data_IF_079621824228
#
_entry.id   IF_079621824228
#
_cell.length_a   1.000
_cell.length_b   1.000
_cell.length_c   1.000
_cell.angle_alpha   90.00
_cell.angle_beta   90.00
_cell.angle_gamma   90.00
#
_symmetry.space_group_name_H-M   'P 1'
#
loop_
_entity.id
_entity.type
_entity.pdbx_description
1 polymer ?
#
# COMPACT_ATOMS: atom_id res chain seq x y z
N UNK A 1 24.41 -14.59 80.48
CA UNK A 1 24.31 -13.49 80.09
C UNK A 1 24.92 -14.53 78.23
N UNK A 2 23.62 -14.55 76.99
CA UNK A 2 24.43 -14.25 75.74
C UNK A 2 24.58 -13.32 75.29
N UNK A 3 26.01 -13.55 74.74
CA UNK A 3 26.80 -12.89 73.82
C UNK A 3 26.78 -13.24 72.64
N UNK A 4 25.71 -12.90 71.64
CA UNK A 4 25.73 -13.67 70.11
C UNK A 4 26.67 -12.68 69.87
N UNK A 5 27.95 -13.65 69.39
CA UNK A 5 28.88 -13.22 68.11
C UNK A 5 27.89 -13.33 66.75
N UNK A 6 26.66 -12.12 66.37
CA UNK A 6 26.44 -12.20 64.95
C UNK A 6 27.32 -11.95 63.94
N UNK A 7 27.45 -12.70 62.71
CA UNK A 7 27.63 -12.36 61.73
C UNK A 7 26.61 -10.98 61.11
N UNK A 8 27.42 -9.91 61.44
CA UNK A 8 26.14 -8.79 61.10
C UNK A 8 24.77 -8.85 61.19
N UNK A 9 23.82 -9.16 61.79
CA UNK A 9 22.52 -9.73 61.18
C UNK A 9 21.51 -9.01 61.87
N UNK A 10 21.03 -7.92 61.45
CA UNK A 10 20.58 -6.39 61.61
C UNK A 10 18.51 -7.23 62.35
N UNK A 11 18.74 -7.68 63.65
CA UNK A 11 17.29 -7.52 64.07
C UNK A 11 16.57 -5.92 64.50
N UNK A 12 15.45 -5.91 63.65
CA UNK A 12 15.27 -4.57 64.06
C UNK A 12 14.20 -4.28 65.59
N UNK A 13 15.17 -3.19 66.44
CA UNK A 13 14.13 -3.02 68.20
C UNK A 13 13.25 -2.19 67.71
N UNK A 14 12.54 -3.15 67.23
CA UNK A 14 11.01 -2.14 67.76
C UNK A 14 10.24 -1.12 66.65
N UNK A 15 8.79 -1.78 65.84
CA UNK A 15 8.00 -0.38 65.74
C UNK A 15 6.95 -1.23 65.96
N UNK A 16 6.55 -1.02 67.59
CA UNK A 16 4.91 -1.11 67.77
C UNK A 16 3.79 -1.10 66.67
N UNK A 17 3.30 -1.59 66.18
CA UNK A 17 2.19 -1.48 64.52
C UNK A 17 1.90 -3.08 64.77
N UNK A 18 0.22 -3.80 65.24
CA UNK A 18 -0.40 -4.34 65.06
C UNK A 18 0.01 -6.24 64.88
N UNK A 19 1.07 -6.44 65.07
CA UNK A 19 1.14 -8.00 65.69
C UNK A 19 1.11 -8.12 66.73
N UNK A 20 -0.19 -8.50 67.17
CA UNK A 20 -0.51 -8.57 68.41
C UNK A 20 -0.49 -10.39 69.27
N UNK A 21 0.21 -11.18 68.34
CA UNK A 21 0.66 -12.26 68.40
C UNK A 21 1.54 -13.18 69.09
N UNK A 22 2.66 -12.20 68.86
CA UNK A 22 4.34 -12.31 69.39
C UNK A 22 5.04 -11.08 69.98
N UNK A 23 4.80 -10.66 71.20
CA UNK A 23 5.64 -9.66 72.03
C UNK A 23 6.83 -10.49 72.01
N UNK A 24 8.22 -10.28 71.49
CA UNK A 24 8.86 -10.83 71.75
C UNK A 24 9.25 -10.76 72.99
N UNK A 25 9.57 -12.21 73.56
CA UNK A 25 9.50 -12.73 74.90
C UNK A 25 11.41 -12.52 75.24
N UNK A 26 11.26 -11.54 74.74
CA UNK A 26 12.81 -10.70 74.99
C UNK A 26 12.76 -9.43 75.39
N UNK A 27 14.03 -8.73 76.37
CA UNK A 27 14.10 -7.22 76.17
C UNK A 27 15.78 -6.59 75.52
N UNK A 28 15.53 -6.15 74.62
CA UNK A 28 17.19 -5.88 74.05
C UNK A 28 17.61 -4.87 75.07
N UNK A 29 18.69 -5.43 75.67
CA UNK A 29 19.74 -4.96 76.75
C UNK A 29 20.98 -3.76 75.48
N UNK A 30 21.49 -4.03 74.62
CA UNK A 30 22.02 -3.51 73.79
C UNK A 30 22.64 -3.57 72.36
N UNK A 31 22.89 -2.98 71.73
CA UNK A 31 23.30 -3.46 70.12
C UNK A 31 24.41 -2.92 69.76
N UNK A 32 25.36 -3.72 69.86
CA UNK A 32 26.84 -3.27 69.42
C UNK A 32 27.02 -3.48 67.87
N UNK A 33 27.11 -2.30 66.90
CA UNK A 33 27.21 -2.29 65.73
C UNK A 33 28.39 -2.25 65.06
N UNK A 34 29.74 -1.94 66.03
CA UNK A 34 31.13 -2.34 65.81
C UNK A 34 31.86 -3.48 66.07
N UNK A 35 31.12 -4.80 66.71
CA UNK A 35 31.30 -5.69 67.78
C UNK A 35 30.49 -6.47 66.63
N UNK A 36 29.66 -6.54 65.92
CA UNK A 36 28.05 -7.10 65.48
C UNK A 36 27.28 -7.70 66.54
N UNK A 37 27.38 -7.60 67.91
CA UNK A 37 26.70 -8.21 68.74
C UNK A 37 25.68 -7.57 69.41
N UNK A 38 24.21 -8.36 69.40
CA UNK A 38 23.09 -8.13 69.51
C UNK A 38 22.93 -8.70 71.55
N UNK A 39 22.80 -7.63 72.72
CA UNK A 39 22.58 -8.51 73.50
C UNK A 39 21.30 -8.37 73.90
N UNK A 40 20.00 -9.26 74.11
CA UNK A 40 19.20 -9.76 74.56
C UNK A 40 19.10 -10.13 75.71
N UNK A 41 17.68 -10.09 76.74
CA UNK A 41 17.65 -11.29 77.91
C UNK A 41 16.28 -11.45 77.81
N UNK A 42 15.78 -12.23 78.50
CA UNK A 42 14.45 -13.18 78.66
C UNK A 42 13.90 -11.85 79.63
N UNK A 43 12.11 -11.82 79.14
CA UNK A 43 11.57 -10.67 79.63
C UNK A 43 11.43 -11.58 81.50
N UNK A 44 11.80 -13.12 81.48
CA UNK A 44 11.66 -13.67 82.37
C UNK A 44 13.36 -14.07 83.22
N UNK A 45 14.16 -13.37 82.71
CA UNK A 45 15.71 -13.29 82.92
C UNK A 45 15.60 -13.11 85.08
N UNK A 46 15.81 -13.65 85.58
CA UNK A 46 16.12 -13.81 86.82
C UNK A 46 17.24 -12.77 87.57
N UNK A 47 18.32 -12.55 86.63
CA UNK A 47 18.95 -11.39 86.81
C UNK A 47 20.60 -12.06 87.73
N UNK A 48 20.44 -12.92 87.79
CA UNK A 48 21.23 -13.63 88.56
C UNK A 48 22.28 -15.14 87.77
N UNK A 49 23.23 -15.39 88.33
CA UNK A 49 23.80 -16.64 87.49
C UNK A 49 24.69 -17.27 88.48
N UNK A 50 24.52 -18.45 89.40
CA UNK A 50 25.50 -18.84 90.02
C UNK A 50 26.56 -20.00 88.99
N UNK A 51 26.59 -19.93 88.01
CA UNK A 51 27.70 -20.35 87.11
C UNK A 51 28.13 -19.25 85.76
N UNK A 52 29.52 -19.63 85.60
CA UNK A 52 29.36 -18.65 84.33
C UNK A 52 28.96 -19.17 83.20
N UNK A 53 27.80 -18.31 83.03
CA UNK A 53 26.94 -18.83 81.54
C UNK A 53 25.74 -17.47 81.45
N UNK A 54 24.23 -18.33 81.50
CA UNK A 54 23.28 -17.65 81.27
C UNK A 54 21.94 -18.46 82.17
N UNK A 55 20.99 -17.34 82.58
CA UNK A 55 20.15 -18.52 83.59
C UNK A 55 19.22 -19.42 82.16
N UNK A 56 18.29 -20.46 82.82
CA UNK A 56 17.99 -21.10 81.94
C UNK A 56 16.89 -20.37 80.69
N UNK A 57 15.98 -19.45 81.77
CA UNK A 57 15.14 -18.47 80.50
C UNK A 57 15.78 -17.56 79.36
N UNK A 58 17.11 -17.63 79.78
CA UNK A 58 18.07 -16.51 78.49
C UNK A 58 18.64 -17.82 77.61
N UNK A 59 18.84 -18.83 78.63
CA UNK A 59 18.85 -19.86 76.99
C UNK A 59 18.13 -20.35 76.14
N UNK A 60 17.04 -19.96 77.16
CA UNK A 60 15.87 -20.74 75.98
C UNK A 60 15.47 -19.53 75.07
N UNK A 61 16.36 -18.70 74.77
CA UNK A 61 15.95 -17.73 73.89
C UNK A 61 16.98 -18.22 72.32
N UNK A 62 17.79 -19.39 72.39
CA UNK A 62 18.80 -19.22 71.28
C UNK A 62 17.82 -20.14 70.51
N UNK A 63 16.77 -20.30 70.62
CA UNK A 63 15.91 -21.20 69.62
C UNK A 63 14.89 -19.89 68.56
N UNK A 64 14.46 -18.73 69.51
CA UNK A 64 13.78 -17.91 69.11
C UNK A 64 15.21 -17.12 68.16
N UNK A 65 15.74 -17.00 68.46
CA UNK A 65 16.94 -16.26 67.87
C UNK A 65 17.43 -16.73 66.27
N UNK A 66 17.37 -18.31 66.50
CA UNK A 66 17.71 -19.01 64.97
C UNK A 66 16.38 -19.09 64.30
N UNK A 67 15.47 -18.62 64.96
CA UNK A 67 14.00 -18.20 63.90
C UNK A 67 13.97 -17.19 63.36
N UNK A 68 14.60 -16.39 64.41
CA UNK A 68 15.15 -15.19 63.31
C UNK A 68 16.24 -14.25 62.79
N UNK A 69 17.15 -15.43 62.76
CA UNK A 69 17.89 -15.47 61.60
C UNK A 69 17.53 -15.93 60.59
N UNK A 70 17.05 -17.17 60.85
CA UNK A 70 16.85 -18.00 59.57
C UNK A 70 15.89 -17.26 58.78
N UNK A 71 14.99 -16.23 59.05
CA UNK A 71 13.56 -15.51 58.53
C UNK A 71 14.31 -13.99 57.83
N UNK A 72 15.45 -14.07 58.64
CA UNK A 72 16.32 -12.43 57.87
C UNK A 72 16.81 -13.40 56.73
N UNK A 73 17.27 -14.35 56.71
CA UNK A 73 18.04 -14.83 55.41
C UNK A 73 16.98 -15.39 54.61
N UNK A 74 16.02 -15.56 54.31
CA UNK A 74 15.21 -15.86 53.89
C UNK A 74 14.32 -14.95 52.64
N UNK A 75 14.25 -15.27 51.88
CA UNK A 75 13.44 -14.32 50.17
C UNK A 75 12.63 -13.34 50.69
N UNK A 76 12.06 -12.23 50.93
CA UNK A 76 10.97 -11.64 50.96
C UNK A 76 9.49 -11.70 50.23
N UNK A 77 9.62 -12.30 49.37
CA UNK A 77 8.66 -12.76 48.50
C UNK A 77 7.11 -12.26 48.74
N UNK A 78 6.52 -13.37 49.21
CA UNK A 78 5.20 -13.00 49.66
C UNK A 78 5.02 -12.37 51.36
N UNK A 79 5.80 -12.61 51.57
CA UNK A 79 5.85 -11.66 53.44
C UNK A 79 5.33 -10.78 53.73
N UNK A 80 4.42 -10.77 54.89
CA UNK A 80 3.74 -9.30 55.51
C UNK A 80 4.83 -8.65 55.76
N UNK A 81 4.49 -7.07 55.59
CA UNK A 81 5.48 -6.34 55.60
C UNK A 81 6.04 -6.26 57.24
N UNK A 82 5.15 -6.75 58.34
CA UNK A 82 5.08 -6.86 59.51
C UNK A 82 6.43 -7.59 59.67
N UNK A 83 7.04 -8.47 59.04
CA UNK A 83 7.54 -10.03 59.15
C UNK A 83 8.96 -10.06 58.16
N UNK A 84 9.57 -8.59 57.73
CA UNK A 84 10.44 -8.32 57.10
C UNK A 84 11.48 -7.48 57.86
N UNK A 85 12.72 -8.10 57.90
CA UNK A 85 13.90 -7.32 58.58
C UNK A 85 14.17 -5.68 57.59
N UNK A 86 14.67 -4.80 58.63
CA UNK A 86 14.90 -3.76 58.45
C UNK A 86 16.08 -3.71 56.58
N UNK A 87 16.85 -4.37 56.51
CA UNK A 87 17.36 -4.79 55.18
C UNK A 87 16.26 -5.03 53.95
N UNK A 88 15.43 -6.35 54.50
CA UNK A 88 14.66 -6.70 53.59
C UNK A 88 13.53 -5.39 53.42
N UNK A 89 13.43 -4.83 53.91
CA UNK A 89 12.34 -3.56 53.85
C UNK A 89 12.99 -2.53 52.81
N UNK A 90 14.81 -2.49 53.05
CA UNK A 90 15.07 -1.36 52.13
C UNK A 90 15.22 -1.75 50.98
N UNK A 91 15.50 -3.08 50.88
CA UNK A 91 15.43 -4.30 49.12
C UNK A 91 14.09 -3.91 48.49
N UNK A 92 13.37 -3.78 49.21
CA UNK A 92 11.44 -4.45 48.98
C UNK A 92 11.33 -2.76 48.44
N UNK A 93 11.63 -1.71 49.18
CA UNK A 93 11.14 -1.06 48.42
C UNK A 93 11.97 -0.03 47.93
N UNK A 94 12.99 -0.23 47.41
CA UNK A 94 13.71 -0.30 46.37
C UNK A 94 13.76 -0.78 45.24
N UNK A 95 13.06 -2.42 45.40
CA UNK A 95 12.51 -3.06 44.64
C UNK A 95 11.39 -2.56 43.56
N UNK A 96 10.40 -2.19 44.89
CA UNK A 96 9.46 -1.44 44.75
C UNK A 96 9.13 -0.21 43.76
N UNK A 97 10.01 0.97 44.47
CA UNK A 97 10.63 2.07 43.41
C UNK A 97 11.05 1.69 42.30
N UNK A 98 11.86 0.84 42.15
CA UNK A 98 12.02 0.12 40.52
C UNK A 98 10.67 -0.51 39.47
N UNK A 99 10.06 -1.02 40.00
CA UNK A 99 8.70 -1.43 39.50
C UNK A 99 7.85 -0.17 39.15
N UNK A 100 7.83 0.69 40.08
CA UNK A 100 6.67 1.97 39.76
C UNK A 100 7.58 2.88 38.81
N UNK A 101 8.91 2.87 38.55
CA UNK A 101 9.40 3.87 37.71
C UNK A 101 9.47 3.07 36.31
N UNK A 102 9.30 1.81 36.00
CA UNK A 102 9.15 0.54 34.73
C UNK A 102 7.74 1.22 34.29
N UNK A 103 6.78 0.86 35.35
CA UNK A 103 5.10 1.38 34.98
C UNK A 103 5.27 2.72 34.40
N UNK A 104 5.57 3.62 35.20
CA UNK A 104 5.87 4.96 34.65
C UNK A 104 6.45 4.90 33.09
N UNK A 105 7.36 4.37 32.97
CA UNK A 105 7.88 4.38 31.70
C UNK A 105 6.81 3.79 30.46
N UNK A 106 5.87 2.71 30.88
CA UNK A 106 5.47 1.78 29.95
C UNK A 106 3.97 2.61 30.28
N UNK A 107 3.71 3.69 31.16
CA UNK A 107 2.21 4.00 31.00
C UNK A 107 2.85 5.29 29.80
N UNK A 108 3.87 6.08 30.19
CA UNK A 108 4.16 7.11 29.00
C UNK A 108 4.35 6.72 27.80
N UNK A 109 4.54 5.26 27.40
CA UNK A 109 4.77 4.72 26.14
C UNK A 109 3.45 4.35 25.42
N UNK A 110 2.62 3.91 25.98
CA UNK A 110 1.31 3.57 25.74
C UNK A 110 0.42 5.17 25.62
N UNK A 111 1.00 6.04 26.29
CA UNK A 111 0.07 7.32 26.25
C UNK A 111 0.74 7.72 24.94
N UNK A 112 2.09 8.16 24.75
CA UNK A 112 2.65 8.28 22.79
C UNK A 112 1.76 7.40 21.86
N UNK A 113 2.32 6.19 21.96
CA UNK A 113 1.23 5.39 20.87
C UNK A 113 -0.37 5.83 20.80
N UNK A 114 -0.83 5.94 21.81
CA UNK A 114 -2.36 6.30 22.00
C UNK A 114 -2.48 7.67 20.90
N UNK A 115 -1.70 8.51 21.44
CA UNK A 115 -1.92 9.77 20.81
C UNK A 115 -1.54 10.29 19.51
N UNK A 116 -0.75 8.89 18.69
CA UNK A 116 -0.03 8.75 17.67
C UNK A 116 -1.25 8.32 16.53
N UNK A 117 -2.15 7.46 17.72
CA UNK A 117 -3.16 6.44 16.79
C UNK A 117 -4.56 7.55 16.85
N UNK A 118 -4.89 7.85 17.61
CA UNK A 118 -5.69 9.10 17.61
C UNK A 118 -5.63 10.29 16.25
N UNK A 119 -4.21 10.66 16.13
CA UNK A 119 -3.64 11.35 15.12
C UNK A 119 -4.43 10.63 13.64
N UNK A 120 -3.45 9.48 13.74
CA UNK A 120 -4.19 8.78 12.57
C UNK A 120 -5.25 8.31 11.84
N UNK A 121 -6.54 8.37 12.89
CA UNK A 121 -7.48 8.21 13.28
C UNK A 121 -8.09 9.58 12.68
N UNK A 122 -7.81 10.76 13.07
CA UNK A 122 -8.22 11.57 12.52
C UNK A 122 -7.91 11.98 10.92
N UNK A 123 -6.43 11.86 10.28
CA UNK A 123 -6.66 11.73 8.96
C UNK A 123 -7.17 10.99 8.36
N UNK A 124 -7.66 9.54 9.00
CA UNK A 124 -8.40 8.74 8.18
C UNK A 124 -9.85 9.46 7.93
N UNK A 125 -10.47 9.78 9.05
CA UNK A 125 -12.01 10.93 8.98
C UNK A 125 -11.74 11.80 8.03
N UNK A 126 -10.40 12.95 8.00
CA UNK A 126 -10.58 14.03 6.89
C UNK A 126 -10.89 12.83 5.32
N UNK A 127 -9.75 12.08 5.42
CA UNK A 127 -9.44 11.34 3.97
C UNK A 127 -10.89 10.40 3.55
N UNK A 128 -11.72 10.27 4.47
CA UNK A 128 -13.35 9.66 4.27
C UNK A 128 -13.84 11.06 3.77
N UNK A 129 -14.06 12.31 4.54
CA UNK A 129 -14.38 13.43 4.98
C UNK A 129 -14.46 14.24 3.01
N UNK A 130 -13.12 13.93 2.86
CA UNK A 130 -12.76 13.95 1.24
C UNK A 130 -13.38 13.49 0.10
N UNK A 131 -13.64 12.09 0.44
CA UNK A 131 -14.00 11.30 -0.45
C UNK A 131 -15.43 10.80 -0.55
N UNK A 132 -16.28 11.34 0.39
CA UNK A 132 -17.93 11.37 0.99
C UNK A 132 -18.00 12.66 -0.14
N UNK A 133 -17.33 13.92 0.05
CA UNK A 133 -18.04 15.17 -0.10
C UNK A 133 -17.54 15.83 -2.07
N UNK A 134 -16.65 14.90 -2.05
CA UNK A 134 -16.14 15.21 -3.95
C UNK A 134 -16.08 13.99 -4.34
N UNK A 135 -16.44 14.69 -5.74
CA UNK A 135 -16.54 13.25 -6.60
C UNK A 135 -14.77 13.14 -7.47
N UNK A 136 -13.91 12.77 -6.36
CA UNK A 136 -12.32 12.72 -6.95
C UNK A 136 -12.16 12.20 -8.23
N UNK A 137 -11.80 12.51 -9.22
CA UNK A 137 -11.21 12.12 -10.29
C UNK A 137 -10.18 11.30 -10.40
N UNK A 138 -10.52 9.84 -10.78
CA UNK A 138 -9.49 8.36 -11.09
C UNK A 138 -9.52 7.98 -9.54
N UNK A 139 -10.51 7.89 -8.59
CA UNK A 139 -10.10 7.47 -6.95
C UNK A 139 -9.15 6.39 -7.46
N UNK A 140 -9.76 5.17 -7.73
CA UNK A 140 -9.56 3.91 -7.49
C UNK A 140 -7.90 3.58 -8.15
N UNK A 141 -7.32 4.76 -8.97
CA UNK A 141 -6.08 4.78 -9.55
C UNK A 141 -5.31 5.45 -8.18
N UNK A 142 -5.65 6.10 -7.76
CA UNK A 142 -5.10 7.33 -6.72
C UNK A 142 -5.14 6.48 -5.71
N UNK A 143 -6.14 5.10 -5.28
CA UNK A 143 -5.56 4.62 -4.23
C UNK A 143 -4.48 3.40 -4.03
N UNK A 144 -4.76 2.93 -5.73
CA UNK A 144 -3.54 2.09 -5.94
C UNK A 144 -2.41 2.70 -5.90
N UNK A 145 -2.51 3.29 -6.49
CA UNK A 145 -0.73 4.78 -6.65
C UNK A 145 -0.43 4.77 -4.94
N UNK A 146 -1.21 5.14 -4.24
CA UNK A 146 -1.03 5.52 -2.83
C UNK A 146 -0.67 3.92 -1.66
N UNK A 147 -1.24 2.81 -2.55
CA UNK A 147 -0.56 1.62 -1.91
C UNK A 147 0.80 1.17 -2.38
N UNK A 148 1.10 1.65 -3.01
CA UNK A 148 2.24 0.77 -4.28
C UNK A 148 3.24 1.88 -3.43
N UNK A 149 3.40 2.83 -3.88
CA UNK A 149 4.12 3.98 -3.16
C UNK A 149 3.88 3.92 -1.42
N UNK A 150 3.17 3.55 -0.74
CA UNK A 150 2.97 3.53 0.56
C UNK A 150 2.82 4.91 1.32
N UNK A 151 2.08 5.43 0.59
CA UNK A 151 1.70 7.15 0.92
C UNK A 151 0.71 6.77 2.59
N UNK A 152 0.98 7.87 3.40
CA UNK A 152 0.54 8.02 4.45
C UNK A 152 -0.91 8.58 4.05
N UNK A 153 -2.09 8.24 4.97
CA UNK A 153 -3.58 8.75 4.93
C UNK A 153 -3.36 10.13 4.41
N UNK A 154 -2.47 10.61 5.29
CA UNK A 154 -2.34 12.50 5.38
C UNK A 154 -1.83 12.72 3.66
N UNK A 155 -1.33 12.05 3.05
CA UNK A 155 -0.82 12.23 2.29
C UNK A 155 -1.59 11.84 0.89
N UNK A 156 -1.84 10.95 1.12
CA UNK A 156 -3.31 10.41 0.10
C UNK A 156 -4.62 11.26 -0.16
N UNK A 157 -5.24 12.32 1.44
CA UNK A 157 -5.71 12.93 1.17
C UNK A 157 -5.57 14.24 0.31
N UNK A 158 -4.23 14.71 0.84
CA UNK A 158 -3.62 15.83 0.01
C UNK A 158 -3.98 15.66 -1.71
N UNK A 159 -3.67 14.28 -2.20
CA UNK A 159 -3.69 14.40 -3.39
C UNK A 159 -5.10 14.19 -4.16
N UNK A 160 -5.97 13.60 -3.22
CA UNK A 160 -7.42 13.44 -3.32
C UNK A 160 -7.71 15.24 -3.78
N UNK A 161 -7.68 15.60 -2.98
CA UNK A 161 -7.74 17.28 -3.06
C UNK A 161 -7.32 18.17 -4.26
N UNK A 162 -5.94 17.40 -4.21
CA UNK A 162 -5.66 18.13 -5.91
C UNK A 162 -5.99 17.25 -7.21
N UNK A 163 -6.63 16.21 -6.81
CA UNK A 163 -7.31 15.36 -8.10
C UNK A 163 -8.63 16.76 -8.17
N UNK A 164 -9.59 16.42 -7.18
CA UNK A 164 -10.87 17.55 -7.36
C UNK A 164 -10.11 19.23 -8.32
N UNK A 165 -9.39 19.49 -7.25
CA UNK A 165 -8.31 20.69 -7.97
C UNK A 165 -8.14 20.71 -9.37
N UNK A 166 -7.97 19.54 -10.41
CA UNK A 166 -7.48 19.45 -11.65
C UNK A 166 -5.94 19.66 -11.49
N UNK A 167 -5.20 19.98 -10.26
CA UNK A 167 -3.77 19.57 -10.37
C UNK A 167 -2.85 18.23 -10.20
N UNK A 168 -3.64 17.80 -10.09
CA UNK A 168 -3.16 16.00 -10.04
C UNK A 168 -3.78 14.86 -10.69
N UNK A 169 -3.28 14.03 -11.71
CA UNK A 169 -4.04 13.39 -12.59
C UNK A 169 -3.55 11.90 -12.52
N UNK A 170 -4.69 10.99 -12.14
CA UNK A 170 -3.66 9.61 -11.81
C UNK A 170 -3.38 8.78 -12.83
N UNK A 171 -2.29 8.56 -13.40
CA UNK A 171 -1.58 7.97 -14.68
C UNK A 171 -1.59 6.85 -15.20
N UNK A 172 -1.97 5.99 -13.24
CA UNK A 172 -1.69 4.69 -13.30
C UNK A 172 -3.08 3.34 -13.87
N UNK A 173 -3.28 4.07 -15.84
CA UNK A 173 -4.28 2.78 -16.28
C UNK A 173 -3.82 1.52 -16.07
N UNK A 174 -4.97 0.61 -15.93
CA UNK A 174 -5.18 -0.65 -16.07
C UNK A 174 -5.21 -1.05 -17.27
N UNK A 175 -5.19 -2.35 -17.59
CA UNK A 175 -5.35 -2.89 -19.66
C UNK A 175 -6.62 -3.19 -19.31
N UNK A 176 -7.88 -3.17 -18.99
CA UNK A 176 -8.79 -3.01 -19.27
C UNK A 176 -9.10 -1.32 -19.12
N UNK A 177 -8.63 -0.44 -18.37
CA UNK A 177 -9.10 0.98 -18.47
C UNK A 177 -8.30 1.86 -20.08
N UNK A 178 -7.40 0.84 -20.67
CA UNK A 178 -6.89 1.24 -22.32
C UNK A 178 -7.85 0.35 -23.32
N UNK A 179 -8.07 -1.19 -23.12
CA UNK A 179 -9.12 -1.52 -23.62
C UNK A 179 -10.68 -0.52 -24.24
N UNK A 180 -11.33 -0.45 -22.67
CA UNK A 180 -12.08 0.36 -22.55
C UNK A 180 -12.38 1.95 -23.24
N UNK A 181 -10.97 1.98 -23.40
CA UNK A 181 -10.80 3.29 -23.62
C UNK A 181 -10.53 3.09 -25.49
N UNK A 182 -9.76 2.44 -26.11
CA UNK A 182 -10.22 2.04 -27.13
C UNK A 182 -11.25 1.64 -27.91
N UNK A 183 -12.28 1.01 -27.17
CA UNK A 183 -13.62 0.26 -27.55
C UNK A 183 -14.59 1.58 -27.76
N UNK A 184 -14.41 2.60 -26.90
CA UNK A 184 -15.13 3.94 -26.93
C UNK A 184 -14.40 4.87 -28.04
N UNK A 185 -12.70 4.99 -28.31
CA UNK A 185 -12.49 5.46 -29.26
C UNK A 185 -13.18 4.82 -30.58
N UNK A 186 -13.04 3.86 -31.09
CA UNK A 186 -13.57 3.42 -32.17
C UNK A 186 -15.05 3.12 -32.65
N UNK A 187 -15.73 3.13 -31.66
CA UNK A 187 -17.12 3.26 -31.04
C UNK A 187 -17.88 4.33 -31.54
N UNK A 188 -16.70 5.12 -30.75
CA UNK A 188 -17.85 6.82 -30.35
C UNK A 188 -16.78 8.05 -30.56
N UNK A 189 -15.81 7.97 -31.31
CA UNK A 189 -14.64 8.60 -31.83
C UNK A 189 -13.88 9.68 -30.56
N UNK A 190 -12.86 10.04 -31.33
CA UNK A 190 -11.97 11.00 -30.32
C UNK A 190 -13.40 12.23 -29.03
N UNK A 191 -14.07 12.49 -29.76
CA UNK A 191 -15.20 13.33 -28.94
C UNK A 191 -15.73 12.89 -27.52
N UNK A 192 -16.27 11.26 -27.96
CA UNK A 192 -16.54 10.14 -27.08
C UNK A 192 -15.52 9.90 -25.59
N UNK A 193 -14.20 10.10 -26.31
CA UNK A 193 -13.06 9.39 -25.48
C UNK A 193 -12.92 11.10 -24.46
N UNK A 194 -12.77 11.95 -25.26
CA UNK A 194 -12.50 13.42 -24.97
C UNK A 194 -13.39 13.57 -23.82
N UNK A 195 -14.52 13.76 -23.67
CA UNK A 195 -15.54 13.55 -22.52
C UNK A 195 -15.07 12.83 -21.38
N UNK A 196 -15.07 11.46 -21.76
CA UNK A 196 -14.86 10.42 -20.65
C UNK A 196 -13.79 10.24 -19.97
N UNK A 197 -12.31 10.99 -20.75
CA UNK A 197 -11.52 11.58 -20.23
C UNK A 197 -10.94 12.50 -18.92
N UNK A 198 -12.32 13.49 -18.91
CA UNK A 198 -12.35 14.74 -18.14
C UNK A 198 -13.57 13.75 -17.76
N UNK A 199 -14.73 13.20 -17.92
CA UNK A 199 -14.87 12.68 -16.35
C UNK A 199 -14.39 12.38 -15.76
N UNK A 200 -15.54 11.64 -14.20
CA UNK A 200 -14.59 11.62 -13.13
C UNK A 200 -14.11 10.14 -13.23
N UNK A 201 -14.58 9.24 -14.28
CA UNK A 201 -13.74 7.97 -14.95
C UNK A 201 -12.39 8.37 -15.07
N UNK A 202 -11.74 9.28 -15.72
CA UNK A 202 -10.78 9.36 -16.50
C UNK A 202 -10.11 8.67 -16.96
N UNK A 203 -10.97 8.44 -17.92
CA UNK A 203 -10.14 7.33 -18.67
C UNK A 203 -8.34 7.43 -19.54
N UNK A 204 -7.94 6.74 -20.01
CA UNK A 204 -6.54 6.86 -21.05
C UNK A 204 -7.02 8.33 -22.24
N UNK A 205 -5.98 8.72 -22.48
CA UNK A 205 -6.28 10.20 -23.36
C UNK A 205 -5.72 9.32 -24.82
N UNK A 206 -6.46 10.27 -25.81
CA UNK A 206 -6.11 9.19 -27.42
C UNK A 206 -4.24 8.87 -27.36
N UNK A 207 -3.55 10.09 -27.11
CA UNK A 207 -2.25 9.51 -27.03
C UNK A 207 -1.93 8.57 -26.52
N UNK A 208 -2.12 8.43 -25.06
CA UNK A 208 -2.12 7.27 -24.55
C UNK A 208 -2.34 5.90 -24.46
N UNK A 209 -3.79 5.78 -25.65
CA UNK A 209 -4.05 4.55 -26.07
C UNK A 209 -3.53 4.59 -27.65
N UNK A 210 -2.84 5.38 -27.97
CA UNK A 210 -2.43 5.29 -29.52
C UNK A 210 -1.57 4.19 -29.76
N UNK A 211 -0.49 4.12 -28.73
CA UNK A 211 0.25 2.56 -28.61
C UNK A 211 -0.49 0.95 -29.19
N UNK A 212 -1.63 1.21 -28.46
CA UNK A 212 -2.67 -0.14 -28.27
C UNK A 212 -3.36 -0.22 -29.07
N UNK A 213 -3.57 1.30 -29.42
CA UNK A 213 -4.67 0.77 -30.80
C UNK A 213 -4.13 0.52 -32.30
N UNK A 214 -4.64 -0.30 -32.93
CA UNK A 214 -4.26 -0.97 -34.47
C UNK A 214 -5.04 0.76 -35.31
N UNK A 215 -3.28 0.61 -35.99
CA UNK A 215 -3.80 1.30 -36.77
C UNK A 215 -4.04 0.67 -38.09
N UNK A 216 -4.89 0.61 -38.64
CA UNK A 216 -5.57 -0.13 -39.60
C UNK A 216 -5.19 0.75 -40.72
N UNK A 217 -4.39 0.98 -41.70
CA UNK A 217 -3.26 1.46 -42.18
C UNK A 217 -4.07 0.70 -43.92
N UNK A 218 -5.15 0.65 -44.16
CA UNK A 218 -5.23 0.41 -45.04
C UNK A 218 -5.30 0.61 -46.44
N UNK A 219 -4.17 0.42 -47.00
CA UNK A 219 -4.08 0.59 -48.97
C UNK A 219 -5.05 0.74 -49.84
N UNK A 220 -4.92 2.27 -49.93
CA UNK A 220 -6.11 2.37 -51.03
C UNK A 220 -5.37 2.29 -52.49
N UNK A 221 -6.35 1.28 -53.33
CA UNK A 221 -6.04 0.82 -55.36
C UNK A 221 -6.29 2.20 -55.64
N UNK A 222 -4.94 2.96 -56.12
CA UNK A 222 -5.26 3.47 -57.27
C UNK A 222 -4.86 2.89 -58.64
N UNK A 223 -6.09 3.76 -59.43
CA UNK A 223 -6.19 3.17 -61.17
C UNK A 223 -7.02 1.69 -60.97
N UNK A 224 -6.54 0.96 -61.55
CA UNK A 224 -7.34 -0.80 -61.88
C UNK A 224 -7.00 -1.35 -60.31
N UNK A 225 -8.22 -1.49 -60.02
CA UNK A 225 -7.84 -3.01 -59.01
C UNK A 225 -7.25 -3.88 -58.63
N UNK A 226 -5.97 -4.11 -58.02
CA UNK A 226 -5.00 -4.79 -57.51
C UNK A 226 -5.22 -5.46 -56.52
N UNK A 227 -5.45 -6.65 -56.62
CA UNK A 227 -5.62 -7.92 -56.16
C UNK A 227 -4.29 -7.82 -54.88
N UNK A 228 -3.10 -7.28 -54.99
CA UNK A 228 -2.35 -7.54 -54.34
C UNK A 228 -2.73 -6.45 -52.60
N UNK A 229 -3.16 -5.33 -53.43
CA UNK A 229 -3.73 -3.93 -52.42
C UNK A 229 -4.99 -5.09 -51.15
N UNK A 230 -5.79 -5.61 -51.96
CA UNK A 230 -6.64 -6.32 -51.08
C UNK A 230 -6.56 -7.16 -50.25
N UNK A 231 -5.74 -8.12 -50.44
CA UNK A 231 -4.86 -9.53 -49.89
C UNK A 231 -4.05 -8.36 -48.66
N UNK A 232 -3.48 -7.83 -48.94
CA UNK A 232 -2.88 -6.50 -48.18
C UNK A 232 -3.52 -6.08 -46.82
N UNK A 233 -5.18 -5.33 -47.74
CA UNK A 233 -6.04 -4.52 -46.58
C UNK A 233 -6.65 -6.09 -45.39
N UNK A 234 -6.55 -7.28 -46.38
CA UNK A 234 -7.35 -8.42 -45.79
C UNK A 234 -6.22 -8.62 -44.57
N UNK A 235 -5.36 -8.66 -45.03
CA UNK A 235 -3.88 -9.24 -43.37
C UNK A 235 -3.52 -7.77 -42.45
N UNK A 236 -3.74 -6.65 -43.13
CA UNK A 236 -3.99 -5.75 -42.25
C UNK A 236 -5.21 -5.91 -40.92
N UNK A 237 -6.69 -6.42 -41.25
CA UNK A 237 -7.54 -6.41 -40.78
C UNK A 237 -7.74 -7.86 -40.16
N UNK A 238 -6.88 -9.06 -40.32
CA UNK A 238 -7.17 -10.25 -40.09
C UNK A 238 -5.90 -11.17 -39.64
N UNK A 239 -4.87 -10.70 -39.76
CA UNK A 239 -3.81 -11.14 -39.78
C UNK A 239 -2.79 -11.01 -38.35
N UNK A 240 -3.38 -10.35 -37.65
CA UNK A 240 -2.76 -10.60 -36.08
C UNK A 240 -3.60 -11.47 -34.78
N UNK A 241 -4.53 -12.23 -35.76
CA UNK A 241 -4.78 -13.49 -34.71
C UNK A 241 -3.85 -14.06 -34.68
N UNK A 242 -4.04 -14.77 -32.92
CA UNK A 242 -2.92 -16.09 -32.98
C UNK A 242 -3.73 -17.27 -33.60
N UNK A 243 -3.47 -18.06 -34.83
CA UNK A 243 -3.76 -18.92 -35.41
C UNK A 243 -3.43 -19.63 -35.20
N UNK A 244 -3.28 -20.18 -33.78
CA UNK A 244 -2.66 -21.67 -33.31
C UNK A 244 -3.80 -23.00 -33.97
N UNK A 245 -4.93 -22.28 -33.98
CA UNK A 245 -5.89 -23.47 -34.84
C UNK A 245 -5.84 -23.65 -36.72
N UNK A 246 -4.86 -24.17 -37.08
CA UNK A 246 -4.69 -24.36 -38.62
C UNK A 246 -5.98 -24.36 -39.00
N UNK A 247 -7.18 -24.59 -38.74
CA UNK A 247 -8.77 -25.12 -39.54
C UNK A 247 -8.51 -24.28 -40.84
N UNK A 248 -9.25 -24.95 -42.10
CA UNK A 248 -9.46 -24.24 -43.09
C UNK A 248 -11.25 -23.34 -42.71
N UNK A 249 -10.47 -22.37 -43.25
CA UNK A 249 -11.56 -21.19 -42.90
C UNK A 249 -12.16 -20.35 -43.60
N UNK A 250 -13.87 -20.59 -44.43
CA UNK A 250 -13.76 -20.10 -45.62
C UNK A 250 -14.38 -18.81 -45.50
N UNK A 251 -13.54 -17.83 -46.34
CA UNK A 251 -13.88 -16.66 -46.41
C UNK A 251 -15.16 -16.57 -47.86
N UNK A 252 -15.79 -15.10 -47.60
CA UNK A 252 -17.07 -14.33 -48.78
C UNK A 252 -16.44 -13.05 -48.89
N UNK A 253 -16.28 -13.17 -50.19
CA UNK A 253 -15.74 -11.60 -50.67
C UNK A 253 -17.16 -11.03 -50.93
N UNK A 254 -17.70 -9.61 -50.52
CA UNK A 254 -18.30 -9.01 -51.07
C UNK A 254 -18.06 -8.07 -51.45
N UNK A 255 -18.36 -7.80 -52.57
CA UNK A 255 -18.08 -6.08 -53.36
C UNK A 255 -18.76 -4.98 -53.57
N UNK A 256 -19.02 -3.69 -53.23
CA UNK A 256 -20.00 -2.70 -53.31
C UNK A 256 -19.66 -1.64 -53.55
N UNK A 257 -20.45 -0.25 -53.92
CA UNK A 257 -19.95 1.20 -53.99
C UNK A 257 -20.58 1.72 -53.00
N UNK A 258 -19.57 2.22 -52.21
CA UNK A 258 -19.87 3.29 -51.57
C UNK A 258 -19.86 4.62 -51.91
N UNK A 259 -20.70 6.06 -51.95
CA UNK A 259 -20.60 7.31 -52.40
C UNK A 259 -20.11 8.06 -51.18
N UNK A 260 -18.93 8.58 -51.56
CA UNK A 260 -18.10 9.38 -51.09
C UNK A 260 -17.70 10.97 -51.32
N UNK A 261 -17.25 12.02 -50.72
CA UNK A 261 -17.13 13.38 -50.88
C UNK A 261 -16.08 13.23 -51.87
N UNK A 262 -15.79 13.11 -53.25
CA UNK A 262 -14.41 12.66 -54.21
C UNK A 262 -14.18 14.35 -54.23
N UNK A 263 -12.56 14.03 -53.71
CA UNK A 263 -11.62 14.79 -53.66
C UNK A 263 -10.35 13.86 -53.94
N UNK A 264 -9.70 14.90 -54.96
CA UNK A 264 -8.40 14.46 -55.24
C UNK A 264 -7.28 14.50 -53.69
N UNK A 265 -6.54 13.48 -53.61
CA UNK A 265 -5.57 13.28 -52.50
C UNK A 265 -4.06 12.69 -52.58
N UNK A 266 -3.42 13.35 -52.16
CA UNK A 266 -2.07 12.61 -52.43
C UNK A 266 -1.58 11.27 -51.07
N UNK A 267 -1.60 10.29 -51.47
CA UNK A 267 -1.30 9.09 -50.76
C UNK A 267 0.04 9.17 -50.38
N UNK A 268 0.71 9.26 -49.37
CA UNK A 268 2.13 8.89 -49.05
C UNK A 268 2.56 7.93 -49.34
N UNK A 269 2.31 6.68 -48.83
CA UNK A 269 3.10 5.93 -48.64
C UNK A 269 3.33 5.08 -50.22
N UNK A 270 2.32 5.33 -51.49
CA UNK A 270 2.38 5.40 -52.36
C UNK A 270 3.41 6.38 -53.14
N UNK A 271 3.67 7.54 -52.78
CA UNK A 271 3.47 8.44 -53.76
C UNK A 271 2.66 8.43 -54.88
N UNK A 272 1.18 8.50 -54.50
CA UNK A 272 0.51 8.53 -55.79
C UNK A 272 -0.67 9.56 -55.46
N UNK A 273 -1.41 9.95 -56.73
CA UNK A 273 -3.03 10.85 -56.74
C UNK A 273 -3.58 9.85 -56.60
N UNK A 274 -4.61 9.86 -55.51
CA UNK A 274 -5.55 9.44 -54.85
C UNK A 274 -7.01 9.70 -55.17
N UNK A 275 -8.04 9.74 -55.27
CA UNK A 275 -9.55 10.54 -56.12
C UNK A 275 -9.83 10.31 -57.27
N UNK A 276 -9.49 10.11 -58.21
CA UNK A 276 -10.02 9.60 -59.70
C UNK A 276 -10.09 8.89 -59.97
N UNK A 277 -11.67 8.66 -61.00
CA UNK A 277 -12.03 7.52 -61.45
C UNK A 277 -11.31 6.84 -62.16
N UNK A 278 -12.11 5.75 -62.33
CA UNK A 278 -11.05 4.30 -62.79
C UNK A 278 -10.62 4.88 -64.15
N UNK A 279 -11.27 5.13 -65.03
CA UNK A 279 -11.06 5.97 -66.38
C UNK A 279 -9.61 6.66 -66.35
N UNK A 280 -9.09 7.35 -65.23
CA UNK A 280 -8.28 8.24 -65.32
C UNK A 280 -6.96 7.12 -65.79
N UNK A 281 -6.69 5.74 -65.40
CA UNK A 281 -5.83 5.13 -65.76
C UNK A 281 -5.43 5.04 -67.59
N UNK A 282 -6.69 5.11 -68.44
CA UNK A 282 -6.56 5.18 -69.88
C UNK A 282 -5.82 6.52 -70.26
N UNK A 283 -5.95 7.64 -69.45
CA UNK A 283 -5.72 9.01 -69.46
C UNK A 283 -4.22 9.48 -69.15
N UNK A 284 -4.41 9.14 -68.32
CA UNK A 284 -2.68 9.58 -67.16
C UNK A 284 -1.74 9.01 -67.65
N UNK A 285 -0.45 9.35 -67.85
CA UNK A 285 0.44 8.30 -67.81
C UNK A 285 1.20 7.55 -66.84
N UNK A 286 0.83 8.48 -65.92
CA UNK A 286 1.45 7.92 -64.04
C UNK A 286 0.60 8.62 -63.41
N UNK A 287 0.32 7.75 -62.22
CA UNK A 287 -0.26 8.35 -61.10
C UNK A 287 0.90 8.70 -60.00
N UNK A 288 1.52 8.13 -59.88
CA UNK A 288 2.98 8.69 -59.38
C UNK A 288 3.63 10.05 -59.31
N UNK A 289 3.33 10.83 -57.97
CA UNK A 289 3.77 12.04 -57.84
C UNK A 289 5.48 12.38 -58.00
N UNK A 290 6.00 11.82 -57.61
CA UNK A 290 7.80 11.70 -57.95
C UNK A 290 8.20 13.35 -57.39
N UNK A 291 9.40 13.62 -58.26
CA UNK A 291 10.34 14.59 -58.39
C UNK A 291 9.35 16.05 -58.70
N UNK A 292 8.17 16.16 -59.41
CA UNK A 292 7.86 17.28 -59.86
C UNK A 292 6.77 16.86 -59.93
N UNK A 293 5.91 18.24 -60.05
CA UNK A 293 4.38 18.43 -60.25
C UNK A 293 3.88 18.02 -61.23
N UNK A 294 4.18 17.47 -62.54
CA UNK A 294 3.76 17.53 -63.81
C UNK A 294 2.47 16.62 -63.89
N UNK A 295 2.42 15.33 -63.23
CA UNK A 295 1.16 14.77 -63.21
C UNK A 295 0.38 15.20 -62.47
N UNK A 296 0.01 15.94 -61.14
CA UNK A 296 -0.79 16.62 -60.67
C UNK A 296 -1.51 17.86 -61.67
N UNK A 297 -0.39 18.39 -62.58
CA UNK A 297 -0.73 19.50 -63.50
C UNK A 297 -1.54 18.69 -64.20
N UNK A 298 -1.08 17.80 -65.06
CA UNK A 298 -1.78 16.76 -66.26
C UNK A 298 -2.77 16.15 -65.68
N UNK A 299 -3.41 15.80 -64.39
CA UNK A 299 -4.52 15.24 -63.56
C UNK A 299 -5.62 16.40 -63.53
N UNK A 300 -5.07 17.94 -63.30
CA UNK A 300 -6.08 18.69 -62.87
C UNK A 300 -6.53 19.44 -64.54
N UNK A 301 -5.56 19.29 -65.78
CA UNK A 301 -5.99 19.63 -66.76
C UNK A 301 -7.45 18.87 -67.76
N UNK A 302 -6.52 17.03 -67.27
CA UNK A 302 -8.10 16.50 -67.59
C UNK A 302 -9.32 16.27 -66.58
N UNK A 303 -9.20 16.73 -65.89
CA UNK A 303 -10.46 16.97 -65.06
C UNK A 303 -11.42 17.92 -65.49
N UNK A 304 -10.50 19.06 -65.99
CA UNK A 304 -11.42 20.20 -66.23
C UNK A 304 -11.59 20.46 -67.60
N UNK A 305 -10.75 19.37 -68.28
CA UNK A 305 -11.59 19.26 -70.18
C UNK A 305 -12.39 18.30 -70.08
N UNK A 306 -12.87 17.50 -68.72
CA UNK A 306 -14.17 16.45 -68.30
C UNK A 306 -13.56 14.78 -69.08
N UNK A 307 -12.27 14.87 -69.51
CA UNK A 307 -11.36 13.29 -70.03
C UNK A 307 -11.56 12.50 -69.04
N UNK A 308 -11.51 13.19 -67.26
CA UNK A 308 -11.29 12.36 -66.54
C UNK A 308 -12.42 12.81 -65.35
N UNK A 309 -12.97 12.27 -64.65
CA UNK A 309 -13.46 12.81 -63.08
C UNK A 309 -13.28 12.53 -61.59
N UNK A 310 -13.57 13.51 -61.05
CA UNK A 310 -12.97 12.89 -59.71
C UNK A 310 -13.96 11.85 -59.11
N UNK A 311 -13.36 11.15 -58.64
CA UNK A 311 -13.98 9.54 -57.61
C UNK A 311 -15.05 9.90 -56.73
N UNK A 312 -16.44 9.95 -57.44
CA UNK A 312 -17.67 10.20 -56.31
C UNK A 312 -17.97 8.66 -55.32
N UNK A 313 -17.30 7.65 -56.22
CA UNK A 313 -17.49 6.27 -55.36
C UNK A 313 -16.62 5.50 -54.68
N UNK A 314 -16.40 4.95 -54.62
CA UNK A 314 -15.37 4.34 -53.70
C UNK A 314 -15.82 2.48 -53.42
N UNK A 315 -14.91 1.45 -53.99
CA UNK A 315 -15.14 0.38 -53.93
C UNK A 315 -14.98 -0.34 -52.68
N UNK A 316 -15.55 -0.93 -52.35
CA UNK A 316 -15.00 -1.33 -50.79
C UNK A 316 -15.86 -3.01 -50.59
N UNK A 317 -14.00 -3.57 -51.28
CA UNK A 317 -14.44 -5.33 -50.38
C UNK A 317 -14.78 -5.40 -49.72
N UNK A 318 -15.44 -5.85 -49.01
CA UNK A 318 -15.95 -6.49 -47.14
C UNK A 318 -15.68 -7.70 -47.34
N UNK A 319 -15.06 -8.89 -46.87
CA UNK A 319 -15.01 -10.09 -46.40
C UNK A 319 -15.40 -10.80 -44.84
N UNK A 320 -16.69 -11.66 -45.29
CA UNK A 320 -17.12 -12.17 -43.70
C UNK A 320 -16.65 -13.89 -43.73
N UNK A 321 -16.02 -14.06 -42.54
CA UNK A 321 -15.78 -15.67 -42.20
C UNK A 321 -16.75 -16.04 -42.05
N UNK A 322 -17.06 -17.37 -42.63
CA UNK A 322 -17.86 -18.48 -42.13
C UNK A 322 -17.66 -19.13 -40.92
N UNK A 323 -18.16 -19.55 -40.52
CA UNK A 323 -18.26 -20.76 -39.19
C UNK A 323 -16.48 -22.02 -39.98
N UNK A 324 -15.47 -22.01 -38.90
CA UNK A 324 -14.86 -23.14 -39.24
C UNK A 324 -15.34 -24.34 -39.26
N UNK A 325 -14.84 -25.32 -40.26
CA UNK A 325 -15.86 -26.25 -40.54
C UNK A 325 -13.99 -27.45 -39.90
N UNK A 326 -14.24 -27.90 -38.50
CA UNK A 326 -13.24 -28.74 -37.87
C UNK A 326 -13.45 -30.23 -38.86
N UNK A 327 -12.62 -30.65 -39.64
CA UNK A 327 -11.85 -31.62 -40.04
C UNK A 327 -12.02 -32.71 -39.20
#
# INVERSE_FOLDING_TARGET
MHSIRGRGLWIPIGLAGAAKTLLPRYTLLSADFVASVIRIRSVKCCGYVSQPGCCSECDDLDGAVDVVERWSQQSFGKKSIDRLSHDQLALKLKALAQQLASEQVKRKNRQTSLKAARKRLGHYRELFNIVSLNEVPGLSRLFSTAKKEGWSPKKTAEHCLLAVEGKYHPRNYTEFDRELATLIYELGGGAALYALNKSPIMLPSRQTIAETRRELNLRITVGNVKVSDIMENIEVLFGDGDTTDSGLVLHSLLQDEIAGDGRPCYLEDTDEIGGLCEHATNRLKTFKMGTDLSCAEEAVKAVRSGEIHVGKEFNIPSTTMGPSRSL
#
